data_IF_630656652813
#
_entry.id   IF_630656652813
#
_cell.length_a   1.000
_cell.length_b   1.000
_cell.length_c   1.000
_cell.angle_alpha   90.00
_cell.angle_beta   90.00
_cell.angle_gamma   90.00
#
_symmetry.space_group_name_H-M   'P 1'
#
loop_
_entity.id
_entity.type
_entity.pdbx_description
1 polymer ?
#
# COMPACT_ATOMS: atom_id res chain seq x y z
N UNK A 1 19.89 -9.14 10.61
CA UNK A 1 20.02 -7.51 9.75
C UNK A 1 18.49 -6.99 8.78
N UNK A 2 17.45 -6.45 9.66
CA UNK A 2 16.34 -6.23 9.37
C UNK A 2 16.26 -4.79 9.07
N UNK A 3 16.78 -4.60 7.63
CA UNK A 3 16.07 -3.96 6.50
C UNK A 3 15.30 -4.51 5.39
N UNK A 4 15.11 -5.24 5.23
CA UNK A 4 14.18 -6.25 4.21
C UNK A 4 12.69 -6.20 4.42
N UNK A 5 11.96 -5.99 5.76
CA UNK A 5 10.73 -6.02 5.62
C UNK A 5 9.74 -5.01 5.80
N UNK A 6 10.15 -4.21 5.91
CA UNK A 6 9.72 -2.76 6.16
C UNK A 6 10.16 -1.54 4.82
N UNK A 7 8.93 -1.03 4.41
CA UNK A 7 9.03 -0.54 3.06
C UNK A 7 9.30 1.16 3.58
N UNK A 8 10.07 1.46 2.67
CA UNK A 8 10.29 3.01 3.01
C UNK A 8 9.67 3.76 2.54
N UNK A 9 9.79 5.47 3.54
CA UNK A 9 8.46 6.04 3.55
C UNK A 9 8.55 6.49 2.09
N UNK A 10 9.10 6.41 1.27
CA UNK A 10 9.17 6.65 -0.12
C UNK A 10 7.77 5.97 -1.05
N UNK A 11 8.51 4.52 -0.74
CA UNK A 11 7.76 3.04 -1.30
C UNK A 11 6.31 2.96 -0.93
N UNK A 12 5.85 3.26 0.58
CA UNK A 12 4.53 3.74 1.32
C UNK A 12 4.12 4.42 0.81
N UNK A 13 4.72 6.05 0.08
CA UNK A 13 4.00 7.14 -0.57
C UNK A 13 3.73 6.32 -2.34
N UNK A 14 4.61 6.06 -2.58
CA UNK A 14 4.67 5.48 -4.26
C UNK A 14 3.48 4.52 -4.18
N UNK A 15 3.12 3.35 -3.29
CA UNK A 15 2.25 2.61 -3.31
C UNK A 15 0.42 3.17 -2.77
N UNK A 16 0.94 4.27 -2.49
CA UNK A 16 -0.25 5.00 -1.77
C UNK A 16 -0.69 5.70 -3.55
N UNK A 17 -0.33 6.65 -4.19
CA UNK A 17 -0.09 7.12 -4.86
C UNK A 17 -0.34 6.28 -6.05
N UNK A 18 0.32 5.30 -6.73
CA UNK A 18 -0.16 4.26 -7.63
C UNK A 18 -1.46 3.96 -7.40
N UNK A 19 -2.30 3.36 -6.22
CA UNK A 19 -3.59 3.10 -5.64
C UNK A 19 -4.66 4.33 -5.53
N UNK A 20 -4.03 5.86 -5.69
CA UNK A 20 -4.51 7.03 -5.91
C UNK A 20 -4.49 7.43 -4.35
N UNK A 21 -4.48 6.85 -3.51
CA UNK A 21 -4.36 7.02 -2.13
C UNK A 21 -4.45 8.55 -1.60
N UNK A 22 -4.30 9.30 -0.52
CA UNK A 22 -3.36 10.24 -0.53
C UNK A 22 -2.06 9.77 0.10
N UNK A 23 -0.99 10.52 0.17
CA UNK A 23 0.06 10.60 0.04
C UNK A 23 0.70 11.06 1.64
N UNK A 24 0.06 12.10 2.36
CA UNK A 24 0.03 12.82 2.92
C UNK A 24 -0.15 12.37 4.20
N UNK A 25 1.21 12.79 5.49
CA UNK A 25 0.64 12.37 7.04
C UNK A 25 1.93 11.76 6.78
N UNK A 26 2.62 10.85 7.85
CA UNK A 26 3.47 10.13 8.64
C UNK A 26 3.39 8.74 7.85
N UNK A 27 4.88 7.75 8.26
CA UNK A 27 4.90 6.48 7.43
C UNK A 27 3.66 5.94 8.25
N UNK A 28 3.13 5.80 9.37
CA UNK A 28 2.14 5.06 9.88
C UNK A 28 0.88 5.15 9.57
N UNK A 29 0.61 6.71 8.80
CA UNK A 29 -0.28 7.09 8.44
C UNK A 29 -0.83 6.07 7.25
N UNK A 30 0.15 6.36 6.15
CA UNK A 30 0.56 5.74 4.77
C UNK A 30 0.15 4.08 5.21
N UNK A 31 1.22 3.58 6.23
CA UNK A 31 0.30 2.26 6.51
C UNK A 31 -0.86 1.78 6.52
N UNK A 32 -1.31 2.83 7.58
CA UNK A 32 -2.62 2.48 7.79
C UNK A 32 -3.61 2.14 6.32
N UNK A 33 -3.54 3.88 5.85
CA UNK A 33 -4.25 3.62 4.42
C UNK A 33 -4.20 3.00 3.50
N UNK A 34 -3.16 1.97 3.21
CA UNK A 34 -2.92 1.22 2.72
C UNK A 34 -3.23 -0.10 3.16
N UNK A 35 -3.37 -0.47 4.37
CA UNK A 35 -3.59 -1.78 4.51
C UNK A 35 -5.72 -2.01 4.66
N UNK A 36 -6.27 -0.19 4.88
CA UNK A 36 -7.12 0.00 5.25
C UNK A 36 -8.03 -0.58 3.57
N UNK A 37 -7.26 0.25 2.61
CA UNK A 37 -7.78 -0.41 1.34
C UNK A 37 -7.25 -1.81 0.97
N UNK A 38 -6.26 -2.26 1.10
CA UNK A 38 -6.11 -3.87 1.01
C UNK A 38 -7.42 -4.40 1.64
N UNK A 39 -7.62 -4.12 2.79
CA UNK A 39 -8.53 -4.98 3.44
C UNK A 39 -10.22 -4.53 2.61
N UNK A 40 -10.25 -3.30 1.89
CA UNK A 40 -11.39 -3.07 1.56
C UNK A 40 -11.69 -3.15 0.23
N UNK A 41 -10.47 -2.88 -0.66
CA UNK A 41 -10.36 -3.28 -2.11
C UNK A 41 -9.34 -4.16 -2.31
N UNK A 42 -9.19 -5.16 -1.22
CA UNK A 42 -8.69 -6.70 -1.45
C UNK A 42 -9.76 -8.12 -2.05
N UNK A 43 -10.50 -7.79 -2.95
CA UNK A 43 -11.28 -8.51 -3.58
C UNK A 43 -11.35 -8.41 -4.99
N UNK A 44 -10.26 -7.75 -5.51
CA UNK A 44 -10.67 -9.15 -7.04
C UNK A 44 -9.02 -8.15 -7.72
N UNK A 45 -8.25 -9.61 -7.88
CA UNK A 45 -7.42 -9.69 -8.95
C UNK A 45 -8.37 -11.20 -9.22
N UNK A 46 -9.89 -11.95 -9.40
CA UNK A 46 -10.56 -12.53 -10.53
C UNK A 46 -9.97 -12.60 -11.77
N UNK A 47 -9.34 -13.54 -12.35
CA UNK A 47 -9.17 -13.93 -13.63
C UNK A 47 -8.73 -12.88 -14.76
N UNK A 48 -8.16 -13.92 -15.53
CA UNK A 48 -7.57 -14.74 -16.06
C UNK A 48 -6.11 -14.69 -17.20
N UNK A 49 -5.64 -15.93 -17.41
CA UNK A 49 -5.87 -16.34 -18.94
C UNK A 49 -5.03 -17.49 -19.01
N UNK A 50 -5.64 -18.97 -19.62
CA UNK A 50 -5.32 -19.96 -19.61
C UNK A 50 -4.33 -20.77 -19.50
#
# INVERSE_FOLDING_TARGET
>A
LATEQYPGLAELRQECEARGLETKGNKGDLIARLQAYLEEHGEAQCCSNT
#
